data_IF_440125733013
#
_entry.id   IF_440125733013
#
_cell.length_a   1.000
_cell.length_b   1.000
_cell.length_c   1.000
_cell.angle_alpha   90.00
_cell.angle_beta   90.00
_cell.angle_gamma   90.00
#
_symmetry.space_group_name_H-M   'P 1'
#
loop_
_entity.id
_entity.type
_entity.pdbx_description
1 polymer ?
#
# COMPACT_ATOMS: atom_id res chain seq x y z
N UNK A 1 -1.94 1.73 27.99
CA UNK A 1 -1.21 3.14 27.50
C UNK A 1 0.01 2.35 26.45
N UNK A 2 1.06 1.82 27.21
CA UNK A 2 2.12 1.48 26.47
C UNK A 2 2.11 0.29 25.50
N UNK A 3 1.15 -0.36 25.73
CA UNK A 3 0.91 -1.38 24.35
C UNK A 3 0.27 -1.11 23.58
N UNK A 4 -0.66 -0.53 23.84
CA UNK A 4 -1.46 0.46 22.51
C UNK A 4 -0.54 1.49 22.00
N UNK A 5 0.20 2.20 22.59
CA UNK A 5 1.48 3.06 21.88
C UNK A 5 2.07 1.85 20.95
N UNK A 6 2.94 1.17 21.44
CA UNK A 6 3.84 0.13 20.76
C UNK A 6 2.93 -0.63 19.52
N UNK A 7 1.46 -1.17 19.68
CA UNK A 7 0.74 -1.08 18.21
C UNK A 7 0.74 -0.18 17.24
N UNK A 8 -0.26 0.67 17.79
CA UNK A 8 0.16 2.05 17.16
C UNK A 8 1.38 2.12 16.25
N UNK A 9 2.15 2.47 16.78
CA UNK A 9 3.92 2.67 16.13
C UNK A 9 3.89 1.24 15.25
N UNK A 10 3.57 0.27 15.44
CA UNK A 10 3.99 -1.06 14.63
C UNK A 10 2.75 -0.88 13.02
N UNK A 11 1.38 -0.44 13.55
CA UNK A 11 0.74 -0.14 12.39
C UNK A 11 0.90 1.03 11.66
N UNK A 12 1.65 2.34 12.22
CA UNK A 12 2.00 3.01 10.96
C UNK A 12 3.38 3.16 10.25
N UNK A 13 4.45 1.86 10.71
CA UNK A 13 4.96 1.36 10.42
C UNK A 13 5.04 0.44 9.00
N UNK A 14 3.89 -0.13 9.50
CA UNK A 14 3.54 -1.38 8.52
C UNK A 14 2.44 -0.44 6.94
N UNK A 15 1.76 1.07 7.41
CA UNK A 15 0.68 1.48 6.34
C UNK A 15 2.08 2.16 5.68
N UNK A 16 3.02 2.84 5.90
CA UNK A 16 4.05 3.39 5.22
C UNK A 16 4.44 2.12 4.27
N UNK A 17 4.68 0.69 4.88
CA UNK A 17 5.81 -0.14 3.96
C UNK A 17 4.33 -0.92 2.77
N UNK A 18 3.43 -0.72 3.07
CA UNK A 18 2.27 -1.03 2.04
C UNK A 18 2.18 0.39 0.97
N UNK A 19 2.05 1.58 1.66
CA UNK A 19 2.33 2.68 0.53
C UNK A 19 3.08 2.96 -0.65
N UNK A 20 4.58 2.23 0.17
CA UNK A 20 5.61 2.19 -0.33
C UNK A 20 5.92 1.14 -1.24
N UNK A 21 5.17 -0.03 -1.42
CA UNK A 21 4.68 -0.96 -1.73
C UNK A 21 3.99 -0.51 -3.21
N UNK A 22 3.30 0.16 -2.77
CA UNK A 22 1.71 0.90 -3.95
C UNK A 22 2.35 1.61 -4.64
N UNK A 23 3.54 2.69 -3.94
CA UNK A 23 4.19 3.77 -4.99
C UNK A 23 4.89 2.80 -5.94
N UNK A 24 5.63 1.84 -5.91
CA UNK A 24 6.68 1.36 -6.88
C UNK A 24 5.87 -0.35 -7.58
N UNK A 25 4.73 -0.57 -7.30
CA UNK A 25 3.96 -0.92 -8.24
C UNK A 25 3.31 -0.33 -9.56
N UNK A 26 3.28 1.18 -9.31
CA UNK A 26 2.65 1.76 -10.35
C UNK A 26 3.05 2.04 -11.48
N UNK A 27 4.41 2.67 -11.74
CA UNK A 27 5.53 2.57 -12.53
C UNK A 27 5.32 1.45 -13.19
N UNK A 28 5.54 0.36 -12.30
CA UNK A 28 5.56 -0.50 -13.30
C UNK A 28 3.89 -1.39 -14.20
N UNK A 29 3.01 -0.66 -13.21
CA UNK A 29 2.00 -0.99 -14.22
C UNK A 29 1.42 -0.29 -15.44
N UNK A 30 2.42 0.94 -15.40
CA UNK A 30 2.10 2.04 -15.86
C UNK A 30 3.63 1.29 -17.43
N UNK A 31 4.12 0.89 -16.88
CA UNK A 31 5.41 0.11 -17.95
C UNK A 31 4.76 -0.26 -18.77
N UNK A 32 4.14 -1.41 -17.96
CA UNK A 32 3.66 -2.37 -18.99
C UNK A 32 1.67 -2.34 -19.93
N UNK A 33 1.71 -1.09 -19.27
CA UNK A 33 0.63 -0.81 -20.48
C UNK A 33 0.94 0.15 -21.45
N UNK A 34 2.21 0.90 -21.54
CA UNK A 34 2.93 1.15 -22.69
C UNK A 34 3.03 0.37 -23.17
N UNK A 35 3.81 -0.82 -22.39
CA UNK A 35 4.32 -1.89 -23.83
C UNK A 35 3.14 -2.70 -24.59
N UNK A 36 2.05 -3.02 -24.07
CA UNK A 36 1.11 -3.22 -23.93
C UNK A 36 0.33 -2.30 -25.59
N UNK A 37 0.70 -1.19 -25.61
CA UNK A 37 0.12 -0.33 -26.77
C UNK A 37 1.08 -0.02 -27.64
N UNK A 38 2.68 -0.61 -27.61
CA UNK A 38 3.62 -0.92 -27.89
C UNK A 38 3.30 -1.88 -28.94
N UNK A 39 2.72 -2.98 -28.24
CA UNK A 39 2.97 -4.14 -29.24
C UNK A 39 1.82 -4.51 -29.61
N UNK A 40 0.75 -4.17 -29.32
CA UNK A 40 -0.74 -3.53 -30.39
C UNK A 40 -0.01 -2.99 -31.66
N UNK A 41 0.35 -1.59 -31.79
CA UNK A 41 1.09 -0.73 -32.78
C UNK A 41 1.74 -1.94 -34.09
N UNK A 42 2.53 -2.58 -33.08
CA UNK A 42 3.82 -3.51 -34.28
C UNK A 42 3.03 -4.43 -34.72
N UNK A 43 1.80 -5.32 -33.94
CA UNK A 43 0.76 -6.33 -34.49
C UNK A 43 0.28 -6.07 -35.67
N UNK A 44 -0.55 -4.23 -35.39
CA UNK A 44 -1.26 -3.97 -36.89
C UNK A 44 -0.24 -3.66 -37.48
N UNK A 45 1.08 -3.37 -38.06
CA UNK A 45 2.43 -2.85 -38.52
C UNK A 45 2.31 -4.11 -39.50
N UNK A 46 2.66 -5.38 -38.71
CA UNK A 46 2.84 -6.71 -39.49
C UNK A 46 1.80 -7.31 -39.95
N UNK A 47 0.16 -6.63 -39.58
CA UNK A 47 -0.39 -7.40 -40.33
C UNK A 47 -0.59 -6.52 -41.61
N UNK A 48 -0.30 -4.96 -41.90
CA UNK A 48 -0.58 -4.35 -43.05
C UNK A 48 0.24 -4.86 -43.62
N UNK A 49 1.52 -4.61 -43.65
CA UNK A 49 2.87 -5.59 -44.29
C UNK A 49 2.43 -7.05 -44.69
N UNK A 50 2.24 -7.63 -43.99
CA UNK A 50 1.80 -8.81 -44.61
C UNK A 50 0.61 -8.93 -45.32
N UNK A 51 -0.55 -8.15 -44.81
CA UNK A 51 -1.80 -8.13 -46.27
C UNK A 51 -1.45 -7.77 -47.54
N UNK A 52 -0.01 -6.84 -47.23
CA UNK A 52 0.66 -5.41 -48.60
C UNK A 52 0.92 -6.98 -49.21
N UNK A 53 1.99 -7.91 -48.80
CA UNK A 53 2.71 -8.88 -49.26
C UNK A 53 2.10 -9.96 -50.02
N UNK A 54 0.77 -10.58 -49.40
CA UNK A 54 -0.15 -11.42 -50.14
C UNK A 54 -1.03 -10.66 -51.36
N UNK A 55 -1.32 -9.49 -51.10
CA UNK A 55 -1.93 -8.99 -52.79
C UNK A 55 -0.70 -8.49 -53.23
N UNK A 56 0.55 -8.26 -53.53
CA UNK A 56 1.60 -8.24 -54.21
C UNK A 56 1.85 -9.88 -54.90
N UNK A 57 1.61 -11.03 -53.93
CA UNK A 57 1.71 -12.09 -54.31
C UNK A 57 0.55 -12.52 -55.42
N UNK A 58 -0.38 -12.28 -54.92
CA UNK A 58 -1.93 -12.56 -55.90
C UNK A 58 -1.63 -11.81 -56.90
N UNK A 59 -1.39 -11.15 -57.06
CA UNK A 59 -1.57 -9.73 -58.36
C UNK A 59 -0.38 -10.48 -59.33
N UNK A 60 0.61 -10.91 -58.51
CA UNK A 60 1.47 -11.72 -59.81
C UNK A 60 1.16 -13.42 -59.89
N UNK A 61 0.55 -13.78 -59.41
CA UNK A 61 -0.13 -14.95 -59.93
C UNK A 61 -1.33 -14.62 -60.91
N UNK A 62 -1.74 -13.50 -60.62
CA UNK A 62 -2.97 -13.49 -61.84
C UNK A 62 -2.81 -12.97 -63.27
N UNK A 63 -1.32 -12.16 -62.89
CA UNK A 63 -0.67 -11.59 -64.03
C UNK A 63 0.16 -11.93 -64.86
N UNK A 64 -0.14 -13.65 -64.73
CA UNK A 64 0.78 -14.23 -65.06
C UNK A 64 2.32 -14.42 -64.58
N UNK A 65 2.85 -13.26 -63.52
CA UNK A 65 4.32 -12.93 -63.36
C UNK A 65 5.20 -14.38 -63.06
N UNK A 66 4.29 -15.21 -62.36
CA UNK A 66 4.71 -16.80 -62.46
C UNK A 66 5.68 -17.44 -63.35
N UNK A 67 4.73 -16.83 -64.71
CA UNK A 67 4.67 -17.41 -66.12
C UNK A 67 6.14 -16.64 -66.69
N UNK A 68 5.92 -15.47 -66.43
CA UNK A 68 6.93 -14.53 -66.81
C UNK A 68 9.00 -15.03 -66.32
N UNK A 69 8.39 -15.27 -64.56
CA UNK A 69 9.67 -15.86 -64.05
C UNK A 69 9.99 -17.35 -64.89
N UNK A 70 9.65 -18.17 -65.05
CA UNK A 70 9.45 -19.45 -65.17
C UNK A 70 9.57 -19.70 -66.85
N UNK A 71 9.04 -18.75 -67.44
CA UNK A 71 9.00 -18.92 -69.48
C UNK A 71 10.28 -18.99 -69.86
N UNK A 72 10.45 -19.22 -71.15
CA UNK A 72 11.50 -19.03 -72.54
C UNK A 72 12.67 -18.26 -71.86
N UNK A 73 13.35 -18.96 -70.67
CA UNK A 73 14.81 -18.20 -70.23
C UNK A 73 15.71 -18.68 -70.34
N UNK A 74 17.21 -18.26 -70.15
CA UNK A 74 18.29 -18.98 -70.36
C UNK A 74 18.38 -20.02 -68.71
N UNK A 75 19.26 -21.25 -68.76
CA UNK A 75 19.60 -21.65 -67.71
C UNK A 75 19.79 -20.58 -66.56
N UNK A 76 20.64 -19.65 -66.91
CA UNK A 76 21.39 -18.90 -65.33
C UNK A 76 20.53 -17.84 -65.14
N UNK A 77 19.29 -17.14 -65.94
CA UNK A 77 18.25 -16.16 -65.41
C UNK A 77 17.09 -17.11 -64.55
N UNK A 78 17.45 -18.52 -65.02
CA UNK A 78 15.98 -19.33 -64.07
C UNK A 78 16.88 -19.55 -62.60
N UNK A 79 18.19 -19.77 -62.63
CA UNK A 79 19.00 -19.89 -61.38
C UNK A 79 18.90 -18.87 -60.73
N UNK A 80 18.94 -17.72 -61.34
CA UNK A 80 18.33 -16.47 -60.24
C UNK A 80 17.12 -16.24 -60.36
N UNK A 81 16.45 -16.63 -60.89
CA UNK A 81 15.34 -16.16 -60.42
C UNK A 81 14.51 -16.77 -59.38
N UNK A 82 15.02 -18.47 -59.25
CA UNK A 82 15.09 -19.06 -58.18
C UNK A 82 15.74 -19.31 -56.82
N UNK A 83 16.81 -18.50 -56.89
CA UNK A 83 17.42 -17.78 -56.07
C UNK A 83 16.26 -16.42 -55.32
N UNK A 84 16.18 -15.55 -56.08
CA UNK A 84 15.46 -14.44 -55.91
C UNK A 84 13.99 -14.67 -55.37
N UNK A 85 13.21 -15.97 -55.35
CA UNK A 85 11.87 -16.58 -55.10
C UNK A 85 12.85 -17.44 -53.62
N UNK A 86 13.48 -17.91 -53.48
CA UNK A 86 13.56 -18.36 -52.47
C UNK A 86 14.30 -17.26 -51.31
N UNK A 87 14.88 -16.37 -51.37
CA UNK A 87 14.60 -15.54 -50.52
C UNK A 87 13.51 -14.82 -50.14
N UNK A 88 12.63 -14.64 -51.11
CA UNK A 88 11.23 -13.87 -50.76
C UNK A 88 10.14 -14.75 -49.98
N UNK A 89 10.37 -16.32 -49.99
CA UNK A 89 10.01 -17.14 -49.54
C UNK A 89 10.40 -17.28 -47.96
N UNK A 90 12.17 -16.87 -47.76
CA UNK A 90 12.71 -16.97 -46.48
C UNK A 90 11.71 -15.62 -45.55
N UNK A 91 11.91 -14.59 -46.74
CA UNK A 91 11.18 -13.35 -45.56
C UNK A 91 10.09 -13.42 -45.61
N UNK A 92 9.18 -14.12 -46.39
CA UNK A 92 7.83 -14.29 -45.38
C UNK A 92 7.44 -15.45 -44.39
N UNK A 93 8.29 -16.19 -44.38
CA UNK A 93 8.86 -16.99 -43.31
C UNK A 93 9.38 -16.45 -41.97
N UNK A 94 10.00 -16.00 -42.12
CA UNK A 94 10.59 -14.95 -41.35
C UNK A 94 9.63 -13.49 -40.57
N UNK A 95 8.39 -13.26 -41.56
CA UNK A 95 7.52 -12.25 -41.09
C UNK A 95 6.69 -13.25 -40.33
N UNK A 96 6.14 -14.21 -40.34
CA UNK A 96 5.00 -15.23 -39.98
C UNK A 96 5.77 -15.77 -38.75
N UNK A 97 7.17 -15.74 -38.81
CA UNK A 97 8.03 -15.88 -37.18
C UNK A 97 7.97 -15.12 -36.36
N UNK A 98 8.07 -13.15 -36.81
CA UNK A 98 7.98 -12.09 -35.93
C UNK A 98 6.25 -12.22 -35.86
N UNK A 99 5.44 -12.20 -36.22
CA UNK A 99 4.16 -12.05 -35.87
C UNK A 99 3.42 -13.07 -34.85
N UNK A 100 3.99 -14.53 -34.46
CA UNK A 100 3.90 -15.32 -33.91
C UNK A 100 4.20 -15.01 -32.56
N UNK A 101 5.63 -14.74 -32.46
CA UNK A 101 6.37 -13.98 -31.08
C UNK A 101 6.12 -12.61 -30.54
N UNK A 102 5.31 -11.91 -31.14
CA UNK A 102 4.33 -10.60 -30.90
C UNK A 102 3.39 -11.34 -30.29
N UNK A 103 2.57 -11.79 -30.76
CA UNK A 103 1.49 -12.56 -29.84
C UNK A 103 1.35 -13.34 -28.69
N UNK A 104 2.59 -14.29 -28.94
CA UNK A 104 3.17 -14.41 -27.75
C UNK A 104 3.36 -13.51 -26.26
N UNK A 105 4.30 -12.06 -26.99
CA UNK A 105 4.48 -11.27 -26.50
C UNK A 105 3.65 -10.51 -25.53
N UNK A 106 2.57 -10.12 -26.56
CA UNK A 106 1.11 -9.59 -25.81
C UNK A 106 0.55 -10.92 -25.09
N UNK A 107 0.62 -11.58 -24.98
CA UNK A 107 -0.20 -12.55 -24.46
C UNK A 107 0.55 -12.51 -22.71
N UNK A 108 1.70 -13.01 -23.04
CA UNK A 108 2.67 -12.22 -21.78
C UNK A 108 2.45 -11.66 -20.91
N UNK A 109 2.63 -10.11 -21.88
CA UNK A 109 2.08 -8.72 -20.85
C UNK A 109 0.86 -8.86 -20.90
N UNK A 110 -0.08 -9.26 -21.40
CA UNK A 110 -1.67 -9.14 -20.76
C UNK A 110 -1.52 -10.08 -19.06
N UNK A 111 -0.89 -11.62 -19.40
CA UNK A 111 -0.78 -12.20 -17.87
C UNK A 111 -0.10 -11.66 -16.91
N UNK A 112 0.68 -10.59 -17.33
CA UNK A 112 1.71 -9.34 -16.38
C UNK A 112 0.90 -8.52 -15.50
N UNK A 113 0.34 -8.19 -17.01
CA UNK A 113 -1.01 -7.02 -16.12
C UNK A 113 -1.40 -7.32 -15.42
N UNK A 114 -2.43 -8.47 -15.73
CA UNK A 114 -3.42 -9.28 -14.82
C UNK A 114 -3.18 -9.34 -13.31
N UNK A 115 -1.62 -9.83 -13.56
CA UNK A 115 -0.79 -9.82 -12.19
C UNK A 115 -0.52 -9.02 -11.30
N UNK A 116 -0.08 -7.88 -11.90
CA UNK A 116 0.06 -6.61 -11.06
C UNK A 116 -1.24 -5.64 -10.72
N UNK A 117 -2.07 -6.01 -12.14
CA UNK A 117 -3.46 -5.17 -11.48
C UNK A 117 -4.15 -5.90 -10.26
N UNK A 118 -4.24 -7.42 -10.09
CA UNK A 118 -4.57 -7.86 -8.99
C UNK A 118 -3.76 -7.99 -7.52
N UNK A 119 -2.78 -7.58 -7.53
CA UNK A 119 -1.64 -7.19 -6.59
C UNK A 119 -1.98 -5.65 -6.01
N UNK A 120 -1.99 -5.25 -6.88
CA UNK A 120 -2.03 -3.93 -6.34
C UNK A 120 -4.18 -3.56 -5.86
N UNK A 121 -4.99 -4.51 -6.13
CA UNK A 121 -6.29 -4.43 -5.51
C UNK A 121 -6.07 -5.05 -4.25
N UNK A 122 -5.07 -6.13 -3.90
CA UNK A 122 -4.83 -6.79 -2.56
C UNK A 122 -3.89 -5.77 -1.64
N UNK A 123 -3.47 -5.13 -2.00
CA UNK A 123 -2.30 -3.96 -1.49
C UNK A 123 -3.48 -2.54 -1.08
N UNK A 124 -4.41 -2.26 -2.15
CA UNK A 124 -5.08 -1.16 -1.70
C UNK A 124 -6.16 -1.80 -0.18
N UNK A 125 -6.68 -2.91 -0.53
CA UNK A 125 -7.48 -3.57 0.40
C UNK A 125 -7.12 -3.69 1.40
N UNK A 126 -5.85 -4.31 2.07
CA UNK A 126 -4.82 -4.49 2.64
C UNK A 126 -5.10 -2.71 3.56
N UNK A 127 -4.20 -2.15 2.85
CA UNK A 127 -4.19 -0.24 3.49
C UNK A 127 -5.22 0.11 3.97
N UNK A 128 -6.58 -0.23 3.04
CA UNK A 128 -7.61 0.42 4.02
C UNK A 128 -8.32 -0.43 5.54
N UNK A 129 -7.74 -2.15 5.41
CA UNK A 129 -8.20 -2.43 6.37
C UNK A 129 -7.20 -2.11 7.79
N UNK A 130 -6.03 -1.89 7.76
CA UNK A 130 -5.28 -1.28 8.73
C UNK A 130 -5.59 0.06 8.78
N UNK A 131 -5.47 0.73 7.72
CA UNK A 131 -6.27 2.18 8.14
C UNK A 131 -7.32 2.55 9.44
N UNK A 132 -8.42 1.12 8.98
CA UNK A 132 -9.71 1.09 9.92
C UNK A 132 -9.22 0.62 11.02
N UNK A 133 -8.58 0.28 10.97
CA UNK A 133 -7.60 -0.58 12.66
C UNK A 133 -6.79 0.68 13.19
N UNK A 134 -6.19 1.32 12.50
CA UNK A 134 -5.60 2.75 13.03
C UNK A 134 -6.28 3.78 13.62
N UNK A 135 -6.93 4.02 13.21
CA UNK A 135 -8.84 4.98 13.25
C UNK A 135 -9.04 3.87 15.16
N UNK A 136 -9.41 2.84 14.57
CA UNK A 136 -10.20 2.05 15.77
C UNK A 136 -9.38 2.50 17.21
N UNK A 137 -7.79 2.16 16.86
CA UNK A 137 -6.88 2.11 18.33
C UNK A 137 -6.59 3.11 18.83
N UNK A 138 -6.80 4.38 17.55
CA UNK A 138 -6.61 5.61 18.21
C UNK A 138 -8.05 5.84 18.91
N UNK A 139 -9.07 5.80 18.48
CA UNK A 139 -10.10 6.09 19.43
C UNK A 139 -10.57 5.31 20.41
N UNK A 140 -9.60 4.15 20.54
CA UNK A 140 -9.68 3.64 22.12
C UNK A 140 -8.42 4.56 23.11
N UNK A 141 -7.74 4.82 22.46
CA UNK A 141 -6.76 5.56 23.24
C UNK A 141 -7.46 6.90 23.47
N UNK A 142 -7.54 7.78 22.66
CA UNK A 142 -8.57 9.03 23.33
C UNK A 142 -8.90 8.79 24.69
N UNK A 143 -10.43 7.54 24.24
CA UNK A 143 -11.19 7.43 25.39
C UNK A 143 -10.38 7.20 26.78
N UNK A 144 -9.58 5.98 26.72
CA UNK A 144 -7.99 5.46 27.54
C UNK A 144 -7.61 7.00 28.45
N UNK A 145 -7.21 7.91 27.79
CA UNK A 145 -6.69 8.92 28.10
C UNK A 145 -7.92 9.86 28.76
N UNK A 146 -9.36 10.03 28.29
CA UNK A 146 -10.10 10.91 28.93
C UNK A 146 -10.48 10.23 30.39
N UNK A 147 -10.68 9.22 29.92
CA UNK A 147 -10.67 8.68 31.67
C UNK A 147 -9.60 8.46 32.39
N UNK A 148 -8.53 8.60 31.89
CA UNK A 148 -7.47 8.79 33.14
C UNK A 148 -7.66 10.60 33.16
N UNK A 149 -7.71 11.39 32.78
CA UNK A 149 -7.86 12.93 32.96
C UNK A 149 -8.94 12.78 34.13
N UNK A 150 -10.16 12.31 33.70
CA UNK A 150 -11.41 12.30 34.45
C UNK A 150 -10.67 11.53 36.01
N UNK A 151 -10.35 10.65 36.27
CA UNK A 151 -9.81 10.04 37.31
C UNK A 151 -8.56 11.19 38.33
N UNK A 152 -7.76 11.77 37.38
CA UNK A 152 -6.90 12.57 38.29
C UNK A 152 -7.73 13.70 38.26
N UNK A 153 -8.75 14.26 37.85
CA UNK A 153 -9.54 15.59 38.45
C UNK A 153 -10.40 14.76 39.46
N UNK A 154 -10.73 13.67 39.67
CA UNK A 154 -11.45 13.40 40.94
C UNK A 154 -10.62 13.32 42.01
N UNK A 155 -9.19 12.76 41.62
CA UNK A 155 -8.40 12.50 42.28
C UNK A 155 -7.64 13.39 43.30
N UNK A 156 -7.65 14.45 42.69
CA UNK A 156 -7.34 16.20 42.99
C UNK A 156 -8.48 16.99 43.94
N UNK A 157 -9.36 16.57 43.42
CA UNK A 157 -10.50 16.92 44.48
C UNK A 157 -10.92 16.59 45.53
N UNK A 158 -10.52 15.22 45.73
CA UNK A 158 -10.29 14.31 46.91
C UNK A 158 -9.10 14.55 47.83
N UNK A 159 -7.71 14.85 47.37
CA UNK A 159 -6.26 15.42 47.60
C UNK A 159 -7.13 16.29 48.48
N UNK A 160 -7.66 18.00 47.89
CA UNK A 160 -7.63 18.86 48.26
C UNK A 160 -9.10 19.23 49.58
N UNK A 161 -9.94 17.74 49.48
CA UNK A 161 -10.59 17.87 50.56
C UNK A 161 -9.78 16.89 51.73
N UNK A 162 -9.32 16.28 51.58
CA UNK A 162 -8.14 15.39 53.21
C UNK A 162 -7.35 16.51 53.15
N UNK A 163 -7.19 17.24 52.25
CA UNK A 163 -6.21 18.53 52.96
C UNK A 163 -6.82 19.78 54.07
N UNK A 164 -7.86 19.48 53.86
CA UNK A 164 -8.92 20.43 54.36
C UNK A 164 -9.27 19.92 55.82
N UNK A 165 -9.41 18.48 55.84
CA UNK A 165 -9.76 18.06 56.86
C UNK A 165 -8.66 17.57 57.81
N UNK A 166 -7.59 17.42 57.30
CA UNK A 166 -6.17 17.90 57.85
C UNK A 166 -5.87 19.10 58.46
N UNK A 167 -6.31 20.05 57.93
CA UNK A 167 -6.31 21.15 58.80
C UNK A 167 -7.07 21.41 59.94
N UNK A 168 -8.63 20.69 59.52
CA UNK A 168 -9.48 21.15 60.50
C UNK A 168 -9.26 19.87 61.93
N UNK A 169 -9.18 18.70 61.97
CA UNK A 169 -8.24 17.84 63.12
C UNK A 169 -7.18 18.55 63.39
N UNK A 170 -6.15 19.13 62.70
CA UNK A 170 -4.84 20.07 63.69
C UNK A 170 -5.68 21.15 64.19
N UNK A 171 -6.25 21.96 63.72
CA UNK A 171 -7.22 23.13 64.54
C UNK A 171 -7.89 22.25 65.95
N UNK A 172 -8.12 21.33 65.54
CA UNK A 172 -9.37 20.81 66.49
C UNK A 172 -8.05 20.26 68.07
N UNK A 173 -7.28 19.62 67.34
CA UNK A 173 -6.50 19.00 68.33
C UNK A 173 -5.45 20.35 69.10
N UNK A 174 -5.34 21.62 68.76
CA UNK A 174 -5.17 22.64 68.99
C UNK A 174 -5.78 23.41 69.97
N UNK A 175 -7.04 23.10 69.91
CA UNK A 175 -8.20 23.54 70.38
C UNK A 175 -8.09 22.82 72.06
N UNK A 176 -7.66 21.29 71.43
CA UNK A 176 -8.02 20.49 72.68
C UNK A 176 -7.02 20.48 73.62
N UNK A 177 -5.61 20.91 73.57
CA UNK A 177 -4.48 21.04 73.88
C UNK A 177 -4.50 22.04 75.06
N UNK A 178 -5.03 23.50 74.10
CA UNK A 178 -5.23 24.48 74.87
C UNK A 178 -6.04 24.79 76.41
N UNK A 179 -7.46 23.78 76.07
CA UNK A 179 -8.31 23.32 77.00
C UNK A 179 -7.75 22.57 78.30
N UNK A 180 -6.82 21.50 77.38
CA UNK A 180 -6.27 20.50 78.85
C UNK A 180 -5.40 21.65 79.55
N UNK A 181 -4.41 22.60 78.75
CA UNK A 181 -3.24 23.43 79.59
C UNK A 181 -4.41 24.55 80.28
N UNK A 182 -6.04 24.58 79.85
CA UNK A 182 -6.19 25.50 81.03
C UNK A 182 -6.84 25.01 82.39
N UNK A 183 -7.54 23.67 82.31
CA UNK A 183 -7.44 22.73 83.40
C UNK A 183 -6.61 22.04 83.84
N UNK A 184 -5.22 22.56 83.38
CA UNK A 184 -4.21 21.58 84.32
C UNK A 184 -4.12 23.19 85.39
N UNK A 185 -4.58 24.21 85.42
CA UNK A 185 -3.69 25.13 86.99
C UNK A 185 -3.99 24.12 87.66
N UNK A 186 -3.45 23.89 89.02
CA UNK A 186 -3.45 23.28 89.73
C UNK A 186 -4.40 23.88 91.10
N UNK A 187 -5.58 23.69 91.11
CA UNK A 187 -6.83 23.79 91.90
C UNK A 187 -5.59 23.78 93.45
N UNK A 188 -5.56 24.98 94.07
CA UNK A 188 -4.64 24.38 95.61
C UNK A 188 -5.12 23.69 96.24
N UNK A 189 -4.35 22.90 96.61
CA UNK A 189 -4.94 22.06 97.29
C UNK A 189 -4.29 21.92 98.83
N UNK A 190 -5.57 22.72 99.25
CA UNK A 190 -5.38 23.57 100.94
C UNK A 190 -5.78 21.70 102.00
N UNK A 191 -4.81 21.21 102.09
CA UNK A 191 -3.85 20.03 102.87
C UNK A 191 -5.51 20.44 104.17
N UNK A 192 -6.62 19.64 104.41
CA UNK A 192 -7.22 19.45 105.47
C UNK A 192 -6.42 19.63 106.59
N UNK A 193 -5.90 20.48 107.99
CA UNK A 193 -5.23 20.15 108.68
C UNK A 193 -6.34 20.43 110.43
N UNK A 194 -6.91 19.02 110.90
CA UNK A 194 -7.14 18.45 112.57
C UNK A 194 -8.46 19.65 112.43
N UNK A 195 -9.39 19.01 113.02
CA UNK A 195 -10.32 18.83 113.71
C UNK A 195 -10.57 17.30 114.55
#
# INVERSE_FOLDING_TARGET
LAEAEKSIGKLEQRLLSIEQEIASELPRLAALESERERLQADVVKEQTNMTSDFRTLWALREGGGLRILFGDQSPNEMALNLAYFDRLLQQRSDAVDRYQALLLRIQTNADALRISQAELARQRTALEAERIRAAGLQKERRLALAAIEESLSNDGVRMAQLERDQAQLSDLLEQLQQRLSELDTPSSYTPFKDA
#
